data_IF_034288890883
#
_entry.id   IF_034288890883
#
_cell.length_a   1.000
_cell.length_b   1.000
_cell.length_c   1.000
_cell.angle_alpha   90.00
_cell.angle_beta   90.00
_cell.angle_gamma   90.00
#
_symmetry.space_group_name_H-M   'P 1'
#
loop_
_entity.id
_entity.type
_entity.pdbx_description
1 polymer ?
#
# COMPACT_ATOMS: atom_id res chain seq x y z
N UNK A 1 -5.03 34.01 66.24
CA UNK A 1 -4.43 33.76 67.48
C UNK A 1 -2.60 33.31 66.61
N UNK A 2 -1.79 34.56 67.65
CA UNK A 2 -0.90 34.24 66.99
C UNK A 2 0.53 33.63 67.79
N UNK A 3 1.76 33.20 66.69
CA UNK A 3 3.13 32.79 66.76
C UNK A 3 3.33 30.97 67.45
N UNK A 4 4.39 30.73 66.63
CA UNK A 4 5.67 31.69 66.48
C UNK A 4 6.76 30.90 65.44
N UNK A 5 7.35 31.62 64.45
CA UNK A 5 8.24 31.47 63.58
C UNK A 5 9.50 30.94 63.74
N UNK A 6 10.44 29.98 62.62
CA UNK A 6 11.39 29.30 62.88
C UNK A 6 11.50 28.05 63.02
N UNK A 7 12.46 27.23 62.30
CA UNK A 7 13.90 27.29 61.79
C UNK A 7 14.28 26.23 60.73
N UNK A 8 15.27 26.72 60.25
CA UNK A 8 16.07 26.20 58.60
C UNK A 8 15.69 25.11 58.39
N UNK A 9 16.09 25.75 56.95
CA UNK A 9 16.26 25.02 55.81
C UNK A 9 17.93 24.78 55.63
N UNK A 10 18.77 23.72 55.10
CA UNK A 10 18.76 23.78 53.82
C UNK A 10 18.73 21.99 53.05
N UNK A 11 18.74 21.79 52.08
CA UNK A 11 19.30 20.86 51.01
C UNK A 11 18.04 21.04 49.78
N UNK A 12 18.33 22.21 48.94
CA UNK A 12 18.23 21.91 47.20
C UNK A 12 18.75 20.64 46.63
N UNK A 13 18.03 19.23 46.44
CA UNK A 13 18.44 18.43 45.55
C UNK A 13 17.64 18.46 44.13
N UNK A 14 18.44 19.17 43.47
CA UNK A 14 17.55 18.75 42.19
C UNK A 14 18.21 17.53 41.63
N UNK A 15 17.02 16.40 41.97
CA UNK A 15 17.14 15.04 41.18
C UNK A 15 16.68 14.75 39.96
N UNK A 16 17.24 14.82 38.64
CA UNK A 16 16.85 14.97 37.10
C UNK A 16 16.25 13.56 37.07
N UNK A 17 14.91 14.25 36.62
CA UNK A 17 13.83 12.56 36.44
C UNK A 17 14.55 12.62 35.01
N UNK A 18 15.03 11.24 34.92
CA UNK A 18 15.29 10.58 33.81
C UNK A 18 13.75 10.22 33.61
N UNK A 19 13.14 11.15 32.21
CA UNK A 19 12.20 10.30 31.31
C UNK A 19 12.74 9.58 30.26
N UNK A 20 13.35 7.96 30.42
CA UNK A 20 13.64 7.45 29.49
C UNK A 20 12.37 7.37 28.43
N UNK A 21 13.55 8.09 27.63
CA UNK A 21 12.91 7.72 26.34
C UNK A 21 13.06 6.58 26.01
N UNK A 22 12.09 5.59 26.17
CA UNK A 22 11.92 4.66 24.93
C UNK A 22 12.10 4.63 23.40
N UNK A 23 13.27 4.50 22.64
CA UNK A 23 13.52 4.43 21.61
C UNK A 23 13.53 3.10 21.72
N UNK A 24 11.75 2.48 21.00
CA UNK A 24 12.02 0.97 20.16
C UNK A 24 13.14 1.25 19.42
N UNK A 25 13.78 -0.27 19.34
CA UNK A 25 14.72 -0.63 18.50
C UNK A 25 14.01 -0.73 17.67
N UNK A 26 14.49 -0.42 15.70
CA UNK A 26 13.79 -0.40 14.60
C UNK A 26 13.55 -1.30 14.60
N UNK A 27 12.69 -2.04 14.31
CA UNK A 27 12.03 -3.20 13.81
C UNK A 27 13.00 -3.31 12.08
N UNK A 28 13.77 -3.94 12.59
CA UNK A 28 14.86 -4.37 11.76
C UNK A 28 13.47 -6.00 10.84
N UNK A 29 12.74 -5.69 9.63
CA UNK A 29 12.04 -6.25 9.25
C UNK A 29 13.22 -7.59 8.61
N UNK A 30 13.19 -8.95 9.27
CA UNK A 30 13.97 -9.57 8.90
C UNK A 30 14.05 -10.59 7.55
N UNK A 31 14.82 -10.47 6.82
CA UNK A 31 14.83 -10.84 5.29
C UNK A 31 14.50 -12.79 4.99
N UNK A 32 13.99 -13.49 6.19
CA UNK A 32 13.83 -14.73 6.94
C UNK A 32 12.54 -14.86 7.08
N UNK A 33 11.60 -14.07 6.96
CA UNK A 33 10.35 -14.48 6.99
C UNK A 33 9.40 -14.90 5.55
N UNK A 34 8.40 -15.99 6.01
CA UNK A 34 8.21 -17.30 4.93
C UNK A 34 6.99 -16.25 3.64
N UNK A 35 7.63 -16.58 2.60
CA UNK A 35 6.48 -16.03 1.72
C UNK A 35 4.94 -16.82 1.87
N UNK A 36 4.17 -15.38 2.33
CA UNK A 36 2.55 -16.23 1.97
C UNK A 36 1.41 -15.77 0.91
N UNK A 37 0.83 -16.78 0.54
CA UNK A 37 0.28 -16.85 -0.22
C UNK A 37 -1.45 -16.11 -0.25
N UNK A 38 -1.49 -14.95 -0.99
CA UNK A 38 -2.32 -14.20 -0.26
C UNK A 38 -3.61 -14.86 -1.49
N UNK A 39 -3.10 -15.37 -2.93
CA UNK A 39 -4.71 -16.33 -2.96
C UNK A 39 -4.15 -17.79 -3.52
N UNK A 40 -5.28 -18.54 -3.51
CA UNK A 40 -4.68 -20.14 -3.30
C UNK A 40 -4.69 -20.42 -4.51
N UNK A 41 -5.41 -19.59 -5.46
CA UNK A 41 -5.41 -20.63 -6.84
C UNK A 41 -7.07 -20.98 -7.16
N UNK A 42 -8.00 -20.80 -6.00
CA UNK A 42 -9.51 -21.59 -6.07
C UNK A 42 -10.10 -21.10 -5.60
N UNK A 43 -10.03 -19.61 -4.56
CA UNK A 43 -10.91 -19.20 -3.40
C UNK A 43 -10.68 -17.78 -3.57
N UNK A 44 -11.85 -16.73 -3.76
CA UNK A 44 -11.62 -15.38 -3.24
C UNK A 44 -11.74 -15.58 -1.57
N UNK A 45 -11.15 -16.36 -0.64
CA UNK A 45 -11.11 -16.36 0.74
C UNK A 45 -10.25 -15.08 1.48
N UNK A 46 -10.55 -14.23 2.29
CA UNK A 46 -9.80 -13.05 2.07
C UNK A 46 -9.83 -11.77 1.43
N UNK A 47 -10.38 -11.84 0.76
CA UNK A 47 -10.58 -10.61 -0.76
C UNK A 47 -12.53 -10.17 0.11
N UNK A 48 -12.00 -8.99 -0.25
CA UNK A 48 -13.41 -7.93 -0.22
C UNK A 48 -13.61 -6.99 -1.64
N UNK A 49 -14.69 -7.38 -1.88
CA UNK A 49 -14.75 -6.27 -3.01
C UNK A 49 -15.75 -4.70 -2.43
N UNK A 50 -14.94 -3.94 -3.50
CA UNK A 50 -15.29 -2.03 -2.82
C UNK A 50 -15.73 -1.43 -3.81
N UNK A 51 -15.76 -0.71 -3.85
CA UNK A 51 -16.46 0.57 -5.40
C UNK A 51 -17.30 -0.12 -6.19
N UNK A 52 -16.88 0.10 -6.76
CA UNK A 52 -18.17 0.19 -8.39
C UNK A 52 -19.04 -1.50 -8.21
N UNK A 53 -19.13 -1.80 -9.90
CA UNK A 53 -19.49 -2.73 -9.73
C UNK A 53 -19.28 -4.08 -11.08
N UNK A 54 -17.73 -4.10 -11.49
CA UNK A 54 -16.99 -4.96 -11.48
C UNK A 54 -17.04 -6.12 -10.81
N UNK A 55 -16.65 -7.18 -11.47
CA UNK A 55 -17.10 -8.80 -10.99
C UNK A 55 -15.64 -9.52 -11.10
N UNK A 56 -14.97 -10.01 -9.96
CA UNK A 56 -13.63 -10.86 -9.65
C UNK A 56 -14.64 -12.44 -9.71
N UNK A 57 -14.00 -13.04 -10.81
CA UNK A 57 -14.09 -14.70 -11.23
C UNK A 57 -12.95 -15.62 -10.85
N UNK A 58 -12.69 -16.41 -10.94
CA UNK A 58 -11.15 -17.12 -10.63
C UNK A 58 -11.56 -18.30 -12.03
N UNK A 59 -10.39 -17.88 -12.93
CA UNK A 59 -10.47 -19.00 -14.24
C UNK A 59 -8.83 -19.38 -13.98
N UNK A 60 -8.85 -20.29 -14.74
CA UNK A 60 -7.22 -21.12 -14.77
C UNK A 60 -6.12 -20.93 -14.16
N UNK A 61 -6.75 -20.76 -12.66
CA UNK A 61 -5.86 -20.18 -11.71
C UNK A 61 -5.63 -19.15 -11.14
N UNK A 62 -6.35 -18.11 -11.98
CA UNK A 62 -5.92 -16.36 -11.41
C UNK A 62 -7.10 -15.72 -11.52
N UNK A 63 -7.23 -15.14 -10.66
CA UNK A 63 -8.35 -13.88 -10.21
C UNK A 63 -8.77 -13.19 -11.79
N UNK A 64 -10.03 -13.23 -12.02
CA UNK A 64 -9.97 -12.56 -13.22
C UNK A 64 -11.20 -11.07 -12.94
N UNK A 65 -10.42 -9.98 -13.32
CA UNK A 65 -11.53 -8.74 -13.38
C UNK A 65 -12.57 -8.46 -14.38
N UNK A 66 -13.15 -8.50 -14.42
CA UNK A 66 -14.24 -8.30 -15.52
C UNK A 66 -15.08 -6.80 -15.11
N UNK A 67 -14.41 -5.67 -16.33
CA UNK A 67 -14.73 -4.49 -16.05
C UNK A 67 -16.19 -4.10 -16.70
N UNK A 68 -16.82 -3.27 -15.33
CA UNK A 68 -18.10 -2.45 -16.16
C UNK A 68 -18.00 -1.06 -16.11
N UNK A 69 -18.66 -0.89 -17.79
CA UNK A 69 -18.67 0.70 -17.89
C UNK A 69 -19.92 1.69 -17.02
N UNK A 70 -19.77 2.69 -16.69
CA UNK A 70 -20.75 3.59 -16.54
C UNK A 70 -20.71 2.88 -14.82
N UNK A 71 -20.00 2.55 -14.20
CA UNK A 71 -19.60 2.61 -12.58
C UNK A 71 -18.42 3.33 -12.08
N UNK A 72 -18.43 3.30 -11.03
CA UNK A 72 -17.09 3.78 -10.57
C UNK A 72 -15.49 2.76 -10.40
N UNK A 73 -14.68 3.06 -9.95
CA UNK A 73 -13.54 2.10 -10.11
C UNK A 73 -14.22 0.73 -8.89
N UNK A 74 -13.41 -0.24 -9.14
CA UNK A 74 -13.81 -1.15 -8.31
C UNK A 74 -12.41 -2.03 -8.09
N UNK A 75 -12.82 -2.42 -6.85
CA UNK A 75 -11.13 -2.70 -6.09
C UNK A 75 -11.48 -4.07 -5.56
N UNK A 76 -11.00 -5.06 -5.78
CA UNK A 76 -11.18 -6.16 -5.06
C UNK A 76 -9.82 -6.15 -4.08
N UNK A 77 -9.49 -6.06 -2.92
CA UNK A 77 -9.23 -5.38 -1.34
C UNK A 77 -8.65 -6.90 -0.56
N UNK A 78 -7.89 -7.43 0.00
CA UNK A 78 -7.70 -8.18 0.57
C UNK A 78 -8.09 -7.79 2.59
N UNK A 79 -8.63 -8.59 2.84
CA UNK A 79 -9.20 -8.68 4.41
C UNK A 79 -8.64 -7.93 5.61
N UNK A 80 -7.37 -8.10 5.16
CA UNK A 80 -6.15 -7.19 6.24
C UNK A 80 -5.32 -6.08 5.43
N UNK A 81 -4.73 -5.18 6.62
CA UNK A 81 -4.05 -4.36 5.69
C UNK A 81 -2.77 -5.03 6.46
N UNK A 82 -1.71 -4.28 5.26
CA UNK A 82 0.12 -4.31 5.59
C UNK A 82 0.64 -3.21 5.75
N UNK A 83 2.04 -3.28 6.33
CA UNK A 83 2.80 -2.07 6.93
C UNK A 83 4.24 -2.51 5.87
N UNK A 84 4.87 -2.50 6.46
CA UNK A 84 6.25 -3.15 5.61
C UNK A 84 5.72 -4.99 4.90
N UNK A 85 6.25 -4.78 3.51
CA UNK A 85 5.77 -5.93 3.16
C UNK A 85 6.88 -6.04 1.54
N UNK A 86 7.19 -7.98 1.24
CA UNK A 86 7.67 -7.69 -0.53
C UNK A 86 6.12 -8.38 -0.86
N UNK A 87 6.13 -7.85 -2.51
CA UNK A 87 5.17 -8.66 -2.73
C UNK A 87 5.06 -8.84 -4.51
N UNK A 88 5.40 -9.67 -4.67
CA UNK A 88 5.48 -10.41 -5.90
C UNK A 88 4.25 -11.10 -6.30
N UNK A 89 3.93 -10.42 -7.63
CA UNK A 89 2.48 -11.49 -8.61
C UNK A 89 2.66 -10.96 -9.96
N UNK A 90 1.92 -12.19 -10.51
CA UNK A 90 1.72 -11.65 -11.94
C UNK A 90 0.64 -11.26 -12.43
N UNK A 91 0.69 -10.36 -13.52
CA UNK A 91 -0.43 -9.79 -14.12
C UNK A 91 -0.37 -10.04 -15.61
N UNK A 92 -1.67 -9.54 -16.42
CA UNK A 92 -1.60 -9.45 -17.41
C UNK A 92 -2.94 -8.63 -17.84
N UNK A 93 -3.16 -7.45 -18.86
CA UNK A 93 -4.22 -6.85 -18.56
C UNK A 93 -4.83 -6.74 -20.10
N UNK A 94 -6.15 -6.26 -20.44
CA UNK A 94 -6.59 -5.93 -21.92
C UNK A 94 -6.27 -4.45 -22.20
N UNK A 95 -5.79 -4.58 -23.75
CA UNK A 95 -5.24 -3.41 -24.14
C UNK A 95 -6.04 -2.10 -23.73
N UNK A 96 -7.54 -2.08 -24.07
CA UNK A 96 -8.31 -0.79 -23.66
C UNK A 96 -8.77 -0.59 -21.93
N UNK A 97 -7.77 -1.61 -21.63
CA UNK A 97 -8.07 -0.77 -20.00
C UNK A 97 -6.95 -0.80 -19.46
N UNK A 98 -7.15 0.11 -18.46
CA UNK A 98 -5.71 0.38 -17.39
C UNK A 98 -6.84 -0.17 -15.93
N UNK A 99 -5.27 -0.63 -15.13
CA UNK A 99 -5.72 -0.99 -13.76
C UNK A 99 -4.32 -1.11 -12.78
N UNK A 100 -4.17 -1.34 -12.10
CA UNK A 100 -3.70 -1.18 -10.53
C UNK A 100 -3.55 -1.85 -9.48
N UNK A 101 -2.30 -1.83 -8.70
CA UNK A 101 -2.38 -2.95 -7.52
C UNK A 101 -2.01 -1.59 -6.73
N UNK A 102 -3.24 -0.97 -5.79
CA UNK A 102 -3.62 -0.82 -4.46
C UNK A 102 -2.75 -1.28 -3.44
N UNK A 103 -1.54 -0.54 -2.75
CA UNK A 103 -0.56 -0.91 -1.78
C UNK A 103 -0.71 0.49 -0.68
N UNK A 104 -0.83 -0.37 0.51
CA UNK A 104 -1.16 0.67 1.77
C UNK A 104 -2.50 1.53 1.49
N UNK A 105 -3.37 1.17 0.60
CA UNK A 105 -4.31 1.89 1.06
C UNK A 105 -5.72 1.55 1.80
N UNK A 106 -6.58 2.69 2.03
CA UNK A 106 -7.52 2.83 2.89
C UNK A 106 -8.74 2.96 2.05
N UNK A 107 -9.69 2.22 2.65
CA UNK A 107 -11.25 3.18 2.45
C UNK A 107 -12.01 3.07 3.71
N UNK A 108 -12.05 4.50 4.43
CA UNK A 108 -12.64 5.06 5.29
C UNK A 108 -13.68 5.70 4.81
N UNK A 109 -14.57 5.53 6.26
CA UNK A 109 -16.49 6.06 5.93
C UNK A 109 -16.24 7.66 5.92
N UNK A 110 -15.36 8.26 6.61
CA UNK A 110 -15.02 9.67 6.60
C UNK A 110 -14.38 10.03 5.13
N UNK A 111 -13.51 9.26 4.59
CA UNK A 111 -13.12 9.85 3.62
C UNK A 111 -13.54 9.48 2.02
N UNK A 112 -14.60 10.33 1.76
CA UNK A 112 -15.41 10.60 0.43
C UNK A 112 -16.40 9.25 0.62
N UNK A 113 -16.65 9.22 1.41
CA UNK A 113 -18.04 7.88 1.69
C UNK A 113 -17.02 6.33 1.75
N UNK A 114 -16.25 6.27 2.08
CA UNK A 114 -15.22 4.85 2.08
C UNK A 114 -15.07 4.82 0.56
N UNK A 115 -14.50 5.31 -0.18
CA UNK A 115 -13.53 5.90 -1.22
C UNK A 115 -12.28 5.09 -1.22
N UNK A 116 -11.99 4.02 -1.87
CA UNK A 116 -10.58 3.57 -2.00
C UNK A 116 -9.64 4.60 -2.07
N UNK A 117 -8.27 4.71 -1.62
CA UNK A 117 -7.42 5.62 -1.96
C UNK A 117 -6.29 5.65 -1.49
N UNK A 118 -5.22 5.56 -1.78
CA UNK A 118 -3.81 5.70 -1.15
C UNK A 118 -2.50 5.20 -2.42
N UNK A 119 -1.60 4.48 -2.23
CA UNK A 119 -0.58 4.32 -3.25
C UNK A 119 -1.28 3.19 -4.17
N UNK A 120 -1.07 3.83 -5.37
CA UNK A 120 -0.99 2.68 -6.54
C UNK A 120 -0.16 2.33 -7.43
N UNK A 121 0.24 0.93 -7.25
CA UNK A 121 1.49 0.58 -8.99
C UNK A 121 0.89 0.35 -9.87
N UNK A 122 0.68 1.47 -10.89
CA UNK A 122 0.16 1.63 -11.78
C UNK A 122 0.32 0.37 -13.50
N UNK A 123 -1.03 0.08 -13.62
CA UNK A 123 -1.10 -0.96 -14.75
C UNK A 123 -1.35 -0.41 -16.03
N UNK A 124 -0.32 0.14 -17.28
CA UNK A 124 -1.06 1.10 -18.26
C UNK A 124 -0.38 0.21 -19.56
N UNK A 125 -1.07 0.16 -20.32
CA UNK A 125 -1.05 -0.83 -21.20
C UNK A 125 -0.96 0.20 -22.88
N UNK A 126 -1.46 1.52 -22.47
CA UNK A 126 -1.48 2.85 -23.26
C UNK A 126 0.33 3.36 -24.23
N UNK A 127 0.38 3.60 -24.78
CA UNK A 127 1.60 4.21 -25.38
C UNK A 127 2.28 5.39 -24.43
N UNK A 128 1.24 5.82 -23.30
CA UNK A 128 2.23 6.28 -22.06
C UNK A 128 2.65 5.66 -21.44
N UNK A 129 2.81 3.99 -21.80
CA UNK A 129 3.33 3.20 -20.89
C UNK A 129 4.25 3.18 -19.26
N UNK A 130 3.24 3.87 -18.44
CA UNK A 130 3.18 3.96 -17.11
C UNK A 130 3.55 3.18 -16.09
N UNK A 131 3.05 1.93 -16.67
CA UNK A 131 3.32 0.33 -16.01
C UNK A 131 4.16 0.40 -15.06
N UNK A 132 4.12 -0.02 -13.53
CA UNK A 132 4.73 0.09 -12.39
C UNK A 132 5.47 1.45 -12.21
N UNK A 133 4.38 2.42 -12.25
CA UNK A 133 4.84 4.02 -11.47
C UNK A 133 4.01 3.90 -10.23
N UNK A 134 4.16 4.99 -9.67
CA UNK A 134 3.45 5.26 -8.74
C UNK A 134 2.49 6.64 -8.94
N UNK A 135 1.41 6.10 -8.40
CA UNK A 135 -0.17 6.97 -8.52
C UNK A 135 -0.63 6.82 -7.33
N UNK A 136 -1.29 7.96 -6.75
CA UNK A 136 -1.76 8.40 -5.58
C UNK A 136 -3.32 8.51 -5.35
N UNK A 137 -3.93 7.28 -5.80
CA UNK A 137 -5.65 7.05 -5.74
C UNK A 137 -6.08 7.37 -5.12
N UNK A 138 -7.35 8.55 -5.97
CA UNK A 138 -8.15 9.09 -5.08
C UNK A 138 -7.92 10.68 -4.04
N UNK A 139 -6.54 10.85 -4.19
CA UNK A 139 -5.43 11.57 -3.10
C UNK A 139 -4.67 12.16 -3.94
N UNK A 140 -3.18 12.17 -4.25
CA UNK A 140 -2.44 13.34 -4.81
C UNK A 140 -2.19 13.08 -6.39
N UNK A 141 -2.63 11.91 -7.16
CA UNK A 141 -2.20 11.70 -8.05
C UNK A 141 -1.06 11.45 -8.13
N UNK A 142 0.13 11.71 -9.92
CA UNK A 142 1.09 11.24 -10.01
C UNK A 142 2.20 11.91 -9.09
N UNK A 143 2.64 10.00 -8.10
CA UNK A 143 3.81 10.73 -7.19
C UNK A 143 5.48 10.20 -7.69
N UNK A 144 5.38 8.75 -8.60
CA UNK A 144 6.29 8.72 -9.22
C UNK A 144 6.50 8.34 -11.34
N UNK A 145 6.13 8.73 -11.91
CA UNK A 145 5.66 8.52 -13.01
C UNK A 145 6.85 7.92 -14.05
N UNK A 146 6.76 7.68 -15.29
CA UNK A 146 8.38 6.71 -15.87
C UNK A 146 8.61 7.99 -17.14
N UNK A 147 8.67 9.24 -17.37
CA UNK A 147 8.70 10.31 -18.14
C UNK A 147 9.81 10.13 -18.83
N UNK A 148 10.72 9.99 -17.23
CA UNK A 148 12.26 10.37 -18.11
C UNK A 148 12.79 9.40 -17.84
N UNK A 149 12.36 7.88 -18.03
CA UNK A 149 12.76 6.25 -17.86
C UNK A 149 12.22 4.98 -18.80
N UNK A 150 12.74 6.18 -20.12
CA UNK A 150 13.00 4.82 -20.94
C UNK A 150 12.57 3.34 -21.08
N UNK A 151 13.58 3.26 -20.25
CA UNK A 151 13.52 1.62 -20.23
C UNK A 151 13.26 1.27 -19.20
N UNK A 152 12.39 1.84 -18.47
CA UNK A 152 11.08 0.82 -17.53
C UNK A 152 9.82 0.98 -18.47
N UNK A 153 9.40 2.38 -19.17
CA UNK A 153 8.48 2.22 -19.99
C UNK A 153 8.29 0.58 -21.02
N UNK A 154 9.48 0.63 -21.48
CA UNK A 154 9.85 -0.50 -22.63
C UNK A 154 9.35 -2.05 -21.70
N UNK A 155 9.60 -2.15 -20.27
CA UNK A 155 10.00 -3.39 -19.68
C UNK A 155 8.01 -3.65 -19.73
N UNK A 156 7.30 -3.49 -20.12
CA UNK A 156 6.05 -3.88 -19.60
C UNK A 156 5.59 -4.58 -21.30
N UNK A 157 5.33 -6.07 -21.27
CA UNK A 157 4.65 -6.92 -21.85
C UNK A 157 3.38 -6.73 -22.52
N UNK A 158 2.85 -6.69 -23.76
CA UNK A 158 1.47 -6.31 -23.95
C UNK A 158 0.79 -7.84 -23.94
N UNK A 159 -0.12 -8.48 -23.67
CA UNK A 159 -0.94 -9.61 -24.04
C UNK A 159 -0.59 -10.41 -23.66
N UNK A 160 1.10 -10.53 -22.51
CA UNK A 160 1.49 -11.80 -21.99
C UNK A 160 1.89 -11.27 -20.28
N UNK A 161 2.19 -12.00 -19.54
CA UNK A 161 2.15 -12.48 -18.11
C UNK A 161 3.10 -11.58 -17.81
N UNK A 162 3.37 -10.60 -16.94
CA UNK A 162 3.99 -9.79 -16.53
C UNK A 162 4.35 -10.02 -15.15
N UNK A 163 5.91 -10.45 -14.51
CA UNK A 163 5.48 -10.62 -12.95
C UNK A 163 6.15 -8.80 -12.23
N UNK A 164 5.48 -8.34 -11.74
CA UNK A 164 6.34 -7.61 -10.65
C UNK A 164 6.20 -7.84 -9.33
N UNK A 165 7.16 -6.62 -8.71
CA UNK A 165 7.82 -6.80 -7.91
C UNK A 165 7.80 -5.62 -6.81
N UNK A 166 7.26 -5.67 -5.62
CA UNK A 166 6.67 -4.11 -4.96
C UNK A 166 7.46 -4.23 -3.49
N UNK A 167 8.21 -3.52 -2.96
CA UNK A 167 8.68 -3.46 -1.57
C UNK A 167 8.36 -2.66 -1.25
N UNK A 168 7.76 -2.56 0.49
CA UNK A 168 7.07 -1.52 0.72
C UNK A 168 8.14 -1.36 2.48
N UNK A 169 9.16 -0.52 2.63
CA UNK A 169 9.89 -0.55 3.48
C UNK A 169 10.04 0.72 4.62
N UNK A 170 9.52 0.78 5.55
CA UNK A 170 9.25 2.16 6.47
C UNK A 170 8.47 2.78 5.12
N UNK A 171 8.99 4.74 4.64
CA UNK A 171 8.45 5.60 3.66
C UNK A 171 9.18 4.60 2.74
N UNK A 172 9.78 3.93 2.50
CA UNK A 172 10.38 3.84 0.93
C UNK A 172 9.42 2.64 0.42
N UNK A 173 8.81 3.20 -1.49
CA UNK A 173 8.37 2.20 -1.73
C UNK A 173 8.97 2.22 -3.06
N UNK A 174 9.00 0.91 -3.54
CA UNK A 174 10.21 0.68 -4.85
C UNK A 174 9.27 -0.47 -5.98
N UNK A 175 9.48 -0.48 -6.89
CA UNK A 175 8.60 -0.97 -8.30
C UNK A 175 9.45 -1.57 -9.13
N UNK A 176 9.41 -3.34 -9.41
CA UNK A 176 10.43 -3.95 -10.48
C UNK A 176 9.26 -4.24 -11.52
N UNK A 177 9.64 -4.37 -13.10
CA UNK A 177 8.83 -4.89 -13.82
C UNK A 177 9.80 -5.70 -14.80
#
# INVERSE_FOLDING_TARGET
>A
MRQPRRTLCPLALLGLSIVGIWLAPPTIVSADEPWRMLFDGSTLDGWVRRGGEATYTIEEGAIVGHSRKGTPNTFLCTDRNYGDFELELEFMVHPELNSGIQIRSNSLPDYKNGQVHGYQVEIDPSERAWTAGIYDEGRRGWLADLKENEAARQAFRPNEWNKVRIVCDGSSIRTWL
#
